data_IF_907191454253
#
_entry.id   IF_907191454253
#
_cell.length_a   1.000
_cell.length_b   1.000
_cell.length_c   1.000
_cell.angle_alpha   90.00
_cell.angle_beta   90.00
_cell.angle_gamma   90.00
#
_symmetry.space_group_name_H-M   'P 1'
#
loop_
_entity.id
_entity.type
_entity.pdbx_description
1 polymer ?
#
# COMPACT_ATOMS: atom_id res chain seq x y z
N UNK A 1 38.00 20.19 -8.59
CA UNK A 1 38.53 18.98 -9.37
C UNK A 1 37.79 19.44 -10.80
N UNK A 2 38.27 18.96 -11.72
CA UNK A 2 37.89 19.53 -12.76
C UNK A 2 37.66 17.87 -13.64
N UNK A 3 36.11 17.87 -14.05
CA UNK A 3 35.73 17.14 -14.78
C UNK A 3 36.60 16.44 -15.80
N UNK A 4 37.01 14.78 -15.55
CA UNK A 4 37.67 14.25 -16.80
C UNK A 4 37.48 14.39 -18.44
N UNK A 5 37.99 14.12 -19.15
CA UNK A 5 37.28 13.66 -20.78
C UNK A 5 36.93 12.70 -20.52
N UNK A 6 36.77 11.33 -19.73
CA UNK A 6 36.25 10.27 -19.99
C UNK A 6 34.74 10.64 -19.40
N UNK A 7 34.66 11.35 -18.08
CA UNK A 7 33.13 11.55 -17.61
C UNK A 7 32.37 12.18 -18.31
N UNK A 8 33.12 13.16 -19.75
CA UNK A 8 32.35 14.30 -20.29
C UNK A 8 31.92 13.75 -21.26
N UNK A 9 32.64 12.74 -21.45
CA UNK A 9 32.05 11.30 -23.20
C UNK A 9 30.99 10.59 -22.43
N UNK A 10 30.91 9.86 -21.32
CA UNK A 10 29.85 9.52 -20.91
C UNK A 10 28.56 9.85 -20.61
N UNK A 11 28.71 11.44 -19.89
CA UNK A 11 28.05 12.36 -19.95
C UNK A 11 26.91 12.39 -21.17
N UNK A 12 27.85 13.05 -22.07
CA UNK A 12 27.46 13.08 -23.66
C UNK A 12 26.81 11.82 -24.20
N UNK A 13 27.39 10.72 -24.49
CA UNK A 13 26.66 9.51 -24.76
C UNK A 13 25.19 9.52 -24.34
N UNK A 14 25.08 9.26 -22.95
CA UNK A 14 24.01 9.13 -21.79
C UNK A 14 22.60 10.59 -22.61
N UNK A 15 22.91 11.75 -22.43
CA UNK A 15 22.01 12.73 -23.59
C UNK A 15 21.54 12.05 -24.67
N UNK A 16 22.83 11.74 -25.48
CA UNK A 16 22.35 11.75 -27.26
C UNK A 16 21.29 10.41 -26.91
N UNK A 17 21.13 9.55 -26.52
CA UNK A 17 20.62 8.35 -26.04
C UNK A 17 18.91 8.18 -25.48
N UNK A 18 19.20 9.41 -24.63
CA UNK A 18 18.13 9.91 -24.17
C UNK A 18 16.84 10.83 -25.25
N UNK A 19 17.46 11.86 -25.82
CA UNK A 19 16.97 11.92 -26.90
C UNK A 19 16.76 11.51 -28.21
N UNK A 20 17.68 10.28 -28.97
CA UNK A 20 16.87 9.63 -29.59
C UNK A 20 15.52 8.81 -28.89
N UNK A 21 15.53 8.53 -28.06
CA UNK A 21 14.18 8.07 -27.42
C UNK A 21 12.86 8.78 -27.57
N UNK A 22 12.97 9.98 -27.61
CA UNK A 22 11.66 10.74 -27.52
C UNK A 22 11.14 11.06 -29.14
N UNK A 23 12.07 11.38 -30.28
CA UNK A 23 11.90 10.99 -31.51
C UNK A 23 10.89 9.48 -32.06
N UNK A 24 11.42 8.85 -31.47
CA UNK A 24 10.75 7.26 -32.00
C UNK A 24 9.30 7.32 -31.30
N UNK A 25 9.09 7.98 -30.37
CA UNK A 25 7.43 7.66 -29.46
C UNK A 25 6.56 9.06 -30.29
N UNK A 26 6.93 10.25 -31.27
CA UNK A 26 6.18 11.30 -31.19
C UNK A 26 5.62 10.45 -32.65
N UNK A 27 6.50 9.75 -33.39
CA UNK A 27 6.06 8.65 -34.69
C UNK A 27 4.48 8.44 -34.72
N UNK A 28 4.65 7.54 -33.96
CA UNK A 28 3.60 6.38 -33.73
C UNK A 28 2.23 6.95 -32.94
N UNK A 29 2.20 8.60 -33.08
CA UNK A 29 0.60 9.01 -32.12
C UNK A 29 0.06 9.55 -33.09
N UNK A 30 0.28 9.22 -34.38
CA UNK A 30 -0.30 10.15 -35.73
C UNK A 30 -1.19 9.46 -36.24
N UNK A 31 -1.30 8.25 -36.24
CA UNK A 31 -1.89 7.20 -36.95
C UNK A 31 -3.09 6.14 -36.75
N UNK A 32 -4.13 6.81 -35.49
CA UNK A 32 -5.00 5.60 -35.31
C UNK A 32 -6.20 6.90 -34.89
N UNK A 33 -7.10 8.11 -36.14
CA UNK A 33 -8.18 8.76 -35.98
C UNK A 33 -8.68 9.31 -37.05
N UNK A 34 -9.27 7.74 -38.11
CA UNK A 34 -10.04 8.03 -38.95
C UNK A 34 -10.89 6.23 -38.95
N UNK A 35 -12.02 6.54 -38.52
CA UNK A 35 -12.94 6.01 -39.32
C UNK A 35 -13.70 5.36 -38.02
N UNK A 36 -15.31 5.93 -37.91
CA UNK A 36 -16.27 4.84 -37.87
C UNK A 36 -17.82 5.77 -37.75
N UNK A 37 -18.13 6.49 -38.57
CA UNK A 37 -19.54 7.14 -39.06
C UNK A 37 -20.24 5.81 -39.41
N UNK A 38 -21.75 5.49 -38.94
CA UNK A 38 -23.12 5.42 -39.26
C UNK A 38 -23.17 3.77 -38.94
N UNK A 39 -24.42 3.80 -38.20
CA UNK A 39 -25.69 3.74 -38.72
C UNK A 39 -26.75 3.37 -37.53
N UNK A 40 -27.77 3.97 -37.64
CA UNK A 40 -29.24 4.20 -37.29
C UNK A 40 -30.02 3.06 -37.64
N UNK A 41 -30.81 2.62 -36.12
CA UNK A 41 -32.33 1.42 -36.82
C UNK A 41 -32.86 1.81 -35.65
N UNK A 42 -34.23 2.07 -35.71
CA UNK A 42 -35.25 2.62 -35.39
C UNK A 42 -36.00 1.36 -34.55
N UNK A 43 -36.74 1.78 -33.50
CA UNK A 43 -37.91 0.51 -32.79
C UNK A 43 -38.33 0.39 -31.93
N UNK A 44 -39.72 1.33 -32.07
CA UNK A 44 -41.00 1.22 -31.34
C UNK A 44 -41.05 0.47 -30.05
N UNK A 45 -42.16 1.49 -29.33
CA UNK A 45 -42.68 1.05 -28.01
C UNK A 45 -43.76 0.30 -28.23
N UNK A 46 -44.11 -0.45 -27.04
CA UNK A 46 -45.59 -0.83 -26.69
C UNK A 46 -45.78 -1.04 -24.85
N UNK A 47 -46.78 0.31 -24.58
CA UNK A 47 -47.02 0.24 -22.97
C UNK A 47 -48.38 -0.83 -22.96
N UNK A 48 -48.30 -1.35 -21.37
CA UNK A 48 -49.56 -1.67 -21.17
C UNK A 48 -49.67 -1.97 -19.35
N UNK A 49 -50.57 -0.96 -18.97
CA UNK A 49 -50.71 -1.16 -17.74
C UNK A 49 -52.66 -0.99 -17.62
N UNK A 50 -53.51 -1.51 -16.68
CA UNK A 50 -53.32 -1.69 -15.72
C UNK A 50 -54.18 -3.34 -15.00
N UNK A 51 -54.18 -3.09 -13.28
CA UNK A 51 -55.20 -4.28 -12.80
C UNK A 51 -55.01 -4.09 -10.73
N UNK A 52 -56.03 -3.28 -10.66
CA UNK A 52 -56.03 -3.34 -8.90
C UNK A 52 -57.14 -4.10 -8.40
N UNK A 53 -56.73 -4.94 -7.26
CA UNK A 53 -57.88 -5.18 -6.74
C UNK A 53 -56.96 -5.05 -5.03
N UNK A 54 -57.88 -4.16 -4.15
CA UNK A 54 -57.96 -4.46 -2.89
C UNK A 54 -58.34 -5.60 -2.27
N UNK A 55 -58.02 -6.03 -1.07
CA UNK A 55 -59.33 -6.37 0.20
C UNK A 55 -58.27 -6.05 1.38
N UNK A 56 -59.11 -5.52 2.52
CA UNK A 56 -58.85 -4.99 3.66
C UNK A 56 -59.48 -6.26 5.03
N UNK A 57 -58.64 -5.72 6.14
CA UNK A 57 -59.33 -6.44 7.56
C UNK A 57 -58.57 -7.38 8.26
N UNK A 58 -57.65 -7.75 9.17
CA UNK A 58 -58.13 -7.47 10.62
C UNK A 58 -57.39 -7.02 11.61
N UNK A 59 -57.43 -6.33 12.47
CA UNK A 59 -56.68 -5.76 13.64
C UNK A 59 -56.78 -7.72 14.96
N UNK A 60 -55.55 -7.55 15.33
CA UNK A 60 -55.70 -8.29 16.84
C UNK A 60 -54.47 -7.60 17.78
N UNK A 61 -55.07 -6.92 18.43
CA UNK A 61 -53.57 -6.32 19.27
C UNK A 61 -53.76 -7.70 20.79
N UNK A 62 -52.20 -8.07 20.99
CA UNK A 62 -51.57 -8.36 22.08
C UNK A 62 -50.22 -7.64 22.18
N UNK A 63 -50.61 -6.79 23.83
CA UNK A 63 -49.65 -5.99 24.36
C UNK A 63 -48.59 -7.27 25.09
N UNK A 64 -47.25 -7.67 24.52
CA UNK A 64 -46.52 -8.29 25.82
C UNK A 64 -45.39 -7.59 25.61
N UNK A 65 -45.00 -6.61 27.26
CA UNK A 65 -43.81 -5.96 27.71
C UNK A 65 -42.49 -7.53 27.54
N UNK A 66 -41.64 -7.07 27.22
CA UNK A 66 -40.16 -7.78 27.11
C UNK A 66 -39.38 -6.61 27.36
N UNK A 67 -38.37 -6.51 28.36
CA UNK A 67 -37.30 -5.83 28.78
C UNK A 67 -36.56 -5.84 27.92
N UNK A 68 -35.98 -4.48 27.59
CA UNK A 68 -34.37 -4.15 27.44
C UNK A 68 -33.24 -4.99 27.78
N UNK A 69 -33.21 -6.18 27.71
CA UNK A 69 -31.58 -6.75 28.22
C UNK A 69 -30.64 -7.11 26.86
N UNK A 70 -29.94 -6.28 26.98
CA UNK A 70 -28.72 -6.36 25.94
C UNK A 70 -28.61 -7.51 24.97
N UNK A 71 -28.37 -7.33 23.69
CA UNK A 71 -28.11 -8.07 23.00
C UNK A 71 -26.81 -7.95 22.29
N UNK A 72 -25.64 -7.33 22.84
CA UNK A 72 -24.32 -7.48 22.38
C UNK A 72 -23.98 -8.80 22.55
N UNK A 73 -24.24 -9.99 21.85
CA UNK A 73 -23.42 -11.07 21.62
C UNK A 73 -23.67 -11.29 20.04
N UNK A 74 -22.17 -10.51 19.38
CA UNK A 74 -21.93 -10.94 18.25
C UNK A 74 -21.43 -12.52 18.81
N UNK A 75 -22.09 -13.68 18.12
CA UNK A 75 -20.98 -14.63 18.74
C UNK A 75 -19.32 -14.53 18.16
N UNK A 76 -18.63 -14.86 18.27
CA UNK A 76 -17.30 -14.93 18.60
C UNK A 76 -17.39 -16.23 17.66
N UNK A 77 -17.43 -16.44 16.15
CA UNK A 77 -17.39 -17.74 15.78
C UNK A 77 -16.09 -18.17 16.42
N UNK A 78 -15.54 -18.94 16.53
CA UNK A 78 -14.57 -19.94 16.90
C UNK A 78 -13.59 -19.90 15.87
N UNK A 79 -12.53 -19.08 16.10
CA UNK A 79 -11.51 -18.77 14.97
C UNK A 79 -10.65 -20.43 15.01
N UNK A 80 -10.90 -20.53 13.23
CA UNK A 80 -10.79 -21.91 12.91
C UNK A 80 -8.69 -21.67 13.08
N UNK A 81 -8.28 -23.09 14.24
CA UNK A 81 -6.80 -22.83 14.69
C UNK A 81 -5.89 -23.10 13.23
N UNK A 82 -6.66 -23.39 12.28
CA UNK A 82 -5.80 -23.25 11.02
C UNK A 82 -5.76 -22.04 10.21
N UNK A 83 -6.41 -21.42 10.46
CA UNK A 83 -6.57 -20.04 9.91
C UNK A 83 -6.09 -18.59 10.86
N UNK A 84 -5.06 -18.56 9.88
CA UNK A 84 -3.97 -17.60 10.58
C UNK A 84 -5.06 -15.58 11.09
N UNK A 85 -6.20 -15.56 10.24
CA UNK A 85 -7.01 -14.45 10.32
C UNK A 85 -8.57 -15.12 10.76
N UNK A 86 -9.03 -14.81 11.69
CA UNK A 86 -10.68 -14.75 11.68
C UNK A 86 -11.30 -14.60 10.46
N UNK A 87 -10.86 -13.19 9.97
CA UNK A 87 -12.17 -12.48 8.99
C UNK A 87 -11.87 -12.54 7.46
N UNK A 88 -10.21 -13.46 7.47
CA UNK A 88 -9.62 -13.82 5.82
C UNK A 88 -10.72 -14.43 4.80
N UNK A 89 -12.23 -14.61 4.86
CA UNK A 89 -12.70 -14.76 3.87
C UNK A 89 -13.24 -14.03 3.04
N UNK A 90 -13.68 -13.23 3.88
CA UNK A 90 -14.25 -11.85 3.58
C UNK A 90 -13.41 -10.24 3.34
N UNK A 91 -12.48 -10.69 3.98
CA UNK A 91 -11.32 -9.66 3.75
C UNK A 91 -10.52 -9.17 2.36
N UNK A 92 -10.54 -8.08 1.66
CA UNK A 92 -9.58 -7.86 0.64
C UNK A 92 -8.57 -7.79 0.78
N UNK A 93 -7.86 -7.65 1.94
CA UNK A 93 -6.40 -7.34 2.29
C UNK A 93 -5.43 -8.60 2.01
N UNK A 94 -5.61 -9.41 1.96
CA UNK A 94 -4.60 -10.78 1.59
C UNK A 94 -5.29 -11.76 0.59
N UNK A 95 -3.95 -12.29 -0.41
CA UNK A 95 -4.73 -13.01 -1.13
C UNK A 95 -4.30 -14.89 -0.89
N UNK A 96 -3.23 -14.26 -0.02
CA UNK A 96 -2.23 -16.10 0.16
C UNK A 96 -2.44 -16.34 1.66
N UNK A 97 -2.73 -15.49 2.33
CA UNK A 97 -2.62 -15.53 4.04
C UNK A 97 -3.22 -17.39 4.17
N UNK A 98 -4.27 -18.05 3.35
CA UNK A 98 -5.28 -18.82 3.76
C UNK A 98 -3.86 -20.49 3.39
N UNK A 99 -2.91 -19.91 2.99
CA UNK A 99 -2.06 -21.22 2.71
C UNK A 99 -0.91 -21.37 2.98
N UNK A 100 -0.84 -22.97 3.56
CA UNK A 100 0.60 -22.85 4.58
C UNK A 100 1.62 -22.17 3.96
N UNK A 101 2.57 -21.76 4.76
CA UNK A 101 3.22 -20.73 4.17
C UNK A 101 4.34 -22.08 3.25
N UNK A 102 4.71 -22.71 3.83
CA UNK A 102 5.27 -23.73 2.41
C UNK A 102 4.75 -24.22 1.19
N UNK A 103 3.89 -23.74 1.07
CA UNK A 103 2.72 -24.27 -0.35
C UNK A 103 2.65 -22.97 -1.04
N UNK A 104 2.75 -21.88 -0.53
CA UNK A 104 2.92 -20.07 -0.90
C UNK A 104 4.70 -20.29 -1.50
N UNK A 105 5.40 -20.88 -0.93
CA UNK A 105 7.15 -20.78 -1.35
C UNK A 105 7.23 -21.38 -2.32
N UNK A 106 6.49 -23.10 -2.09
CA UNK A 106 6.32 -23.76 -3.19
C UNK A 106 5.98 -23.45 -4.58
N UNK A 107 4.78 -22.56 -4.84
CA UNK A 107 4.46 -22.12 -5.71
C UNK A 107 4.56 -21.02 -6.31
N UNK A 108 5.87 -20.13 -5.64
CA UNK A 108 6.24 -18.94 -6.00
C UNK A 108 7.65 -19.54 -6.55
N UNK A 109 8.17 -20.69 -6.16
CA UNK A 109 9.50 -21.18 -6.67
C UNK A 109 9.27 -21.70 -8.24
N UNK A 110 8.11 -22.61 -8.61
CA UNK A 110 7.75 -23.38 -9.68
C UNK A 110 6.95 -22.30 -10.85
N UNK A 111 6.57 -21.03 -10.29
CA UNK A 111 6.44 -20.25 -11.51
C UNK A 111 7.69 -19.29 -11.61
N UNK A 112 8.68 -19.06 -10.84
CA UNK A 112 9.80 -18.81 -11.57
C UNK A 112 10.67 -19.79 -12.34
N UNK A 113 11.20 -20.89 -11.65
CA UNK A 113 11.15 -21.53 -12.81
C UNK A 113 10.93 -22.62 -13.99
N UNK A 114 9.43 -22.29 -14.25
CA UNK A 114 9.00 -21.90 -15.51
C UNK A 114 8.97 -20.62 -16.53
N UNK A 115 8.98 -19.44 -15.39
CA UNK A 115 9.36 -18.37 -16.16
C UNK A 115 10.61 -18.40 -17.17
N UNK A 116 11.49 -18.85 -16.28
CA UNK A 116 13.18 -18.54 -16.74
C UNK A 116 13.62 -20.30 -17.05
N UNK A 117 12.61 -21.39 -17.21
CA UNK A 117 13.05 -22.48 -18.17
C UNK A 117 13.93 -22.15 -18.98
N UNK A 118 13.43 -21.37 -20.35
CA UNK A 118 14.79 -21.37 -21.37
C UNK A 118 15.74 -20.97 -21.53
N UNK A 119 15.68 -19.62 -20.83
CA UNK A 119 17.12 -19.01 -20.24
C UNK A 119 18.17 -19.81 -19.49
N UNK A 120 17.64 -20.67 -18.33
CA UNK A 120 18.25 -21.68 -17.47
C UNK A 120 18.76 -22.87 -18.59
N UNK A 121 18.14 -23.53 -19.30
CA UNK A 121 18.68 -24.30 -20.10
C UNK A 121 19.31 -23.95 -21.31
N UNK A 122 19.41 -22.69 -21.74
CA UNK A 122 20.51 -21.80 -22.77
C UNK A 122 21.54 -21.92 -21.79
N UNK A 123 21.58 -21.16 -20.74
CA UNK A 123 22.81 -20.73 -19.71
C UNK A 123 23.27 -21.63 -19.41
N UNK A 124 23.06 -23.29 -18.60
CA UNK A 124 23.24 -23.86 -17.80
C UNK A 124 23.29 -23.31 -16.11
N UNK A 125 22.08 -22.75 -16.14
CA UNK A 125 21.79 -22.14 -14.99
C UNK A 125 20.82 -22.60 -14.09
N UNK A 126 20.15 -22.47 -12.63
CA UNK A 126 19.32 -22.68 -12.18
C UNK A 126 18.86 -21.51 -11.33
N UNK A 127 17.24 -21.81 -10.83
CA UNK A 127 16.88 -20.48 -10.26
C UNK A 127 16.90 -21.04 -8.75
N UNK A 128 17.59 -20.29 -8.32
CA UNK A 128 18.00 -20.44 -6.33
C UNK A 128 16.41 -20.72 -6.07
N UNK A 129 16.73 -21.26 -4.23
CA UNK A 129 15.64 -21.77 -3.73
C UNK A 129 15.46 -20.15 -2.99
N UNK A 130 14.05 -20.10 -3.39
CA UNK A 130 13.31 -19.28 -2.44
C UNK A 130 13.73 -18.56 -1.11
N UNK A 131 14.21 -17.56 -0.78
CA UNK A 131 14.38 -16.70 0.44
C UNK A 131 12.49 -16.64 1.14
N UNK A 132 12.25 -16.91 1.96
CA UNK A 132 11.16 -16.59 2.79
C UNK A 132 11.34 -16.11 3.83
N UNK A 133 10.57 -15.29 4.90
CA UNK A 133 10.64 -14.66 5.92
C UNK A 133 11.38 -15.70 6.40
N UNK A 134 12.76 -15.56 7.15
CA UNK A 134 12.99 -16.40 8.38
C UNK A 134 13.48 -18.04 7.60
N UNK A 135 12.76 -18.08 6.50
CA UNK A 135 13.21 -19.64 5.96
C UNK A 135 13.52 -19.59 4.61
N UNK A 136 14.38 -20.74 3.83
CA UNK A 136 14.78 -21.28 2.52
C UNK A 136 13.71 -22.20 2.23
N UNK A 137 13.18 -22.77 0.67
CA UNK A 137 12.71 -23.28 0.47
C UNK A 137 13.64 -24.72 0.66
N UNK A 138 13.29 -25.35 1.17
CA UNK A 138 14.01 -26.71 1.04
C UNK A 138 14.57 -26.90 2.48
N UNK A 139 14.49 -25.69 3.40
CA UNK A 139 15.28 -26.06 4.56
C UNK A 139 14.20 -27.43 5.55
N UNK A 140 15.36 -28.06 6.27
CA UNK A 140 14.05 -28.87 6.89
C UNK A 140 13.17 -28.65 8.20
N UNK A 141 13.47 -27.44 8.59
CA UNK A 141 12.57 -26.84 9.59
C UNK A 141 11.02 -26.50 9.47
N UNK A 142 10.62 -25.92 10.29
CA UNK A 142 9.18 -24.93 10.43
C UNK A 142 9.12 -24.42 8.87
N UNK A 143 7.74 -23.79 8.75
CA UNK A 143 7.40 -22.48 7.67
C UNK A 143 6.17 -22.08 8.68
N UNK A 144 6.56 -21.23 9.68
CA UNK A 144 5.63 -20.59 10.46
C UNK A 144 4.99 -19.31 9.22
N UNK A 145 3.59 -19.06 9.28
CA UNK A 145 3.23 -17.81 8.45
C UNK A 145 3.46 -16.67 8.99
N UNK A 146 4.77 -15.99 8.31
CA UNK A 146 4.59 -14.41 8.49
C UNK A 146 3.57 -13.38 9.06
N UNK A 147 4.08 -12.61 10.22
CA UNK A 147 3.54 -11.89 10.79
C UNK A 147 3.82 -10.40 10.99
N UNK A 148 2.93 -9.63 11.07
CA UNK A 148 3.62 -8.29 11.17
C UNK A 148 4.75 -7.78 10.38
N UNK A 149 5.02 -7.92 9.15
CA UNK A 149 5.95 -7.84 8.06
C UNK A 149 5.43 -6.65 7.52
N UNK A 150 3.87 -6.11 7.58
CA UNK A 150 3.37 -4.97 6.64
C UNK A 150 3.13 -3.86 7.37
N UNK A 151 4.50 -2.93 7.73
CA UNK A 151 5.18 -1.71 8.09
C UNK A 151 4.29 -0.46 7.02
N UNK A 152 3.71 -0.80 6.13
CA UNK A 152 2.86 0.64 5.60
C UNK A 152 1.56 0.03 5.73
N UNK A 153 0.96 0.35 6.44
CA UNK A 153 -1.09 0.20 6.22
C UNK A 153 -1.59 1.01 5.75
N UNK A 154 -2.78 1.06 5.02
CA UNK A 154 -3.40 1.88 3.85
C UNK A 154 -4.65 1.72 4.17
N UNK A 155 -5.69 2.05 4.82
CA UNK A 155 -7.10 1.91 5.41
C UNK A 155 -8.02 2.67 4.64
N UNK A 156 -9.08 2.40 4.10
CA UNK A 156 -10.10 3.02 3.79
C UNK A 156 -10.88 3.65 5.00
N UNK A 157 -11.74 4.31 5.15
CA UNK A 157 -12.91 5.03 5.96
C UNK A 157 -14.36 5.21 5.33
N UNK A 158 -15.37 4.43 5.90
CA UNK A 158 -16.89 4.79 5.24
C UNK A 158 -17.71 5.06 6.01
N UNK A 159 -18.90 5.59 5.66
CA UNK A 159 -19.57 5.74 7.23
C UNK A 159 -20.67 4.51 7.51
N UNK A 160 -20.77 4.71 8.59
CA UNK A 160 -21.79 3.50 9.43
C UNK A 160 -23.00 3.95 9.56
N UNK A 161 -24.08 3.84 10.64
CA UNK A 161 -25.30 3.97 11.25
C UNK A 161 -25.02 4.86 11.77
N UNK A 162 -25.87 5.89 12.23
CA UNK A 162 -25.73 6.56 13.17
C UNK A 162 -24.83 7.50 13.28
N UNK A 163 -24.00 8.07 12.01
CA UNK A 163 -22.64 9.10 12.75
C UNK A 163 -21.46 7.88 13.15
N UNK A 164 -21.53 6.34 12.89
CA UNK A 164 -20.25 5.59 13.28
C UNK A 164 -19.44 5.85 11.75
N UNK A 165 -18.14 5.86 12.41
CA UNK A 165 -17.40 5.65 11.25
C UNK A 165 -16.68 4.48 10.96
N UNK A 166 -16.44 3.90 10.36
CA UNK A 166 -16.32 2.31 9.77
C UNK A 166 -14.80 2.22 9.39
N UNK A 167 -13.92 1.40 9.82
CA UNK A 167 -12.58 1.25 9.34
C UNK A 167 -12.30 -0.38 8.93
N UNK A 168 -11.42 -0.44 7.78
CA UNK A 168 -11.19 -1.75 7.57
C UNK A 168 -10.64 -1.82 6.38
N UNK A 169 -10.88 -3.09 5.61
CA UNK A 169 -10.63 -3.36 4.11
C UNK A 169 -12.31 -3.84 3.51
N UNK A 170 -12.22 -3.15 2.16
CA UNK A 170 -13.03 -3.07 1.51
C UNK A 170 -13.06 -4.99 1.39
N UNK A 171 -14.63 -5.33 1.28
CA UNK A 171 -14.89 -6.93 0.11
C UNK A 171 -14.37 -6.79 -0.83
N UNK A 172 -13.64 -7.94 -1.47
CA UNK A 172 -13.19 -7.80 -2.81
C UNK A 172 -14.73 -7.59 -3.48
N UNK A 173 -14.18 -6.45 -4.49
CA UNK A 173 -14.84 -6.36 -5.68
C UNK A 173 -15.94 -5.49 -5.35
N UNK A 174 -16.24 -4.44 -3.67
CA UNK A 174 -16.82 -3.86 -3.54
C UNK A 174 -16.62 -2.91 -2.78
N UNK A 175 -16.95 -1.59 -2.38
CA UNK A 175 -16.96 -0.38 -1.52
C UNK A 175 -17.24 -0.37 0.05
N UNK A 176 -17.91 -2.04 0.08
CA UNK A 176 -18.30 -2.46 1.37
C UNK A 176 -17.03 -2.90 2.07
N UNK A 177 -16.87 -1.88 3.57
CA UNK A 177 -15.59 -2.17 4.33
C UNK A 177 -16.11 -3.18 5.48
N UNK A 178 -15.29 -3.95 5.42
CA UNK A 178 -14.94 -5.54 6.31
C UNK A 178 -14.18 -4.85 7.67
N UNK A 179 -14.94 -4.86 8.46
CA UNK A 179 -13.98 -4.40 9.58
C UNK A 179 -13.56 -5.30 10.91
N UNK A 180 -12.25 -4.58 10.96
CA UNK A 180 -10.52 -5.27 11.12
C UNK A 180 -10.40 -4.48 12.45
N UNK A 181 -11.08 -5.41 13.31
CA UNK A 181 -10.28 -4.84 15.12
C UNK A 181 -8.98 -5.27 15.20
N UNK A 182 -8.54 -6.77 14.63
CA UNK A 182 -7.21 -7.02 14.04
C UNK A 182 -6.38 -7.17 13.07
N UNK A 183 -5.16 -7.05 12.80
CA UNK A 183 -4.55 -7.88 11.28
C UNK A 183 -3.36 -8.21 11.79
N UNK A 184 -3.27 -9.97 11.77
CA UNK A 184 -1.98 -10.65 11.86
C UNK A 184 -0.64 -10.20 10.97
N UNK A 185 -1.08 -9.67 9.93
CA UNK A 185 0.10 -9.02 9.21
C UNK A 185 0.64 -7.67 9.10
N UNK A 186 0.09 -6.77 9.38
CA UNK A 186 0.38 -5.51 9.88
C UNK A 186 1.48 -5.63 11.02
N UNK A 187 1.99 -4.41 11.01
CA UNK A 187 3.38 -4.39 12.08
C UNK A 187 2.38 -3.79 13.36
N UNK A 188 3.13 -4.31 14.41
CA UNK A 188 2.72 -3.89 15.83
C UNK A 188 1.94 -2.42 15.74
N UNK A 189 0.77 -2.28 16.71
CA UNK A 189 0.34 -1.20 17.19
C UNK A 189 -0.46 -0.49 15.55
N UNK A 190 0.01 -0.71 14.24
CA UNK A 190 -0.52 0.19 13.47
C UNK A 190 -2.11 -0.15 13.41
N UNK A 191 -2.91 -1.15 13.54
CA UNK A 191 -4.33 -1.61 13.55
C UNK A 191 -5.08 -1.09 14.42
N UNK A 192 -4.31 -0.85 15.65
CA UNK A 192 -5.24 -0.10 17.03
C UNK A 192 -5.05 1.45 16.65
N UNK A 193 -3.92 1.80 16.19
CA UNK A 193 -3.90 3.81 15.47
C UNK A 193 -4.92 3.79 14.42
N UNK A 194 -5.22 2.84 13.90
CA UNK A 194 -6.33 3.06 12.68
C UNK A 194 -7.33 3.26 13.20
N UNK A 195 -7.81 2.23 13.87
CA UNK A 195 -9.45 2.19 14.51
C UNK A 195 -9.38 3.19 15.57
N UNK A 196 -8.34 3.79 16.16
CA UNK A 196 -8.39 4.82 16.85
C UNK A 196 -8.90 6.14 16.07
N UNK A 197 -8.39 6.06 15.08
CA UNK A 197 -8.13 7.24 13.92
C UNK A 197 -9.65 7.33 13.89
N UNK A 198 -10.53 5.99 13.64
CA UNK A 198 -12.10 6.07 13.50
C UNK A 198 -12.91 6.69 14.56
N UNK A 199 -12.61 5.89 15.64
CA UNK A 199 -12.96 6.53 17.05
C UNK A 199 -12.90 8.35 17.16
N UNK A 200 -11.66 8.80 17.12
CA UNK A 200 -11.65 9.99 16.78
C UNK A 200 -13.00 10.93 15.71
N UNK A 201 -12.62 10.77 14.37
CA UNK A 201 -13.69 10.75 13.85
C UNK A 201 -14.72 10.91 14.04
N UNK A 202 -15.34 9.75 14.37
CA UNK A 202 -16.93 9.56 15.09
C UNK A 202 -16.63 11.15 16.47
N UNK A 203 -15.88 10.65 17.47
CA UNK A 203 -16.02 11.59 18.28
C UNK A 203 -16.16 13.56 18.06
N UNK A 204 -15.30 13.35 16.93
CA UNK A 204 -14.93 14.74 16.80
C UNK A 204 -16.59 15.32 15.43
N UNK A 205 -17.49 14.46 15.43
CA UNK A 205 -18.20 14.57 13.95
C UNK A 205 -17.71 14.22 12.50
N UNK A 206 -16.45 14.05 12.48
CA UNK A 206 -15.96 14.22 11.02
C UNK A 206 -16.14 13.11 10.51
N UNK A 207 -17.14 13.74 9.22
CA UNK A 207 -17.61 12.30 8.09
C UNK A 207 -16.82 11.32 7.74
N UNK A 208 -16.94 10.39 7.53
CA UNK A 208 -16.17 9.24 6.60
C UNK A 208 -16.58 9.67 5.49
N UNK A 209 -15.86 9.44 4.03
CA UNK A 209 -16.16 9.39 2.61
C UNK A 209 -16.62 8.40 2.21
N UNK A 210 -17.54 8.81 1.62
CA UNK A 210 -18.50 7.53 0.93
C UNK A 210 -18.07 7.67 -0.51
N UNK A 211 -17.36 6.59 -0.90
CA UNK A 211 -16.95 6.51 -2.66
C UNK A 211 -17.55 6.34 -3.30
N UNK A 212 -19.21 5.49 -3.31
CA UNK A 212 -20.46 5.64 -3.95
C UNK A 212 -20.93 6.96 -4.53
N UNK A 213 -20.71 7.50 -2.87
CA UNK A 213 -21.79 8.87 -3.58
C UNK A 213 -21.17 10.04 -3.39
N UNK A 214 -19.56 10.15 -3.32
CA UNK A 214 -18.35 11.20 -3.56
C UNK A 214 -19.04 12.31 -2.00
N UNK A 215 -19.55 11.49 -1.02
CA UNK A 215 -20.03 12.94 0.03
C UNK A 215 -18.94 12.45 1.31
N UNK A 216 -18.39 13.38 2.00
CA UNK A 216 -17.58 12.95 3.47
C UNK A 216 -16.61 13.74 3.34
N UNK A 217 -15.52 13.51 4.39
CA UNK A 217 -14.29 14.20 4.67
C UNK A 217 -13.14 13.29 4.29
N UNK A 218 -13.37 12.26 5.64
CA UNK A 218 -12.54 11.26 5.87
C UNK A 218 -12.24 9.72 4.64
N UNK A 219 -11.16 9.83 3.72
CA UNK A 219 -11.24 8.96 3.18
C UNK A 219 -10.53 7.50 3.20
N UNK A 220 -8.54 7.54 3.61
CA UNK A 220 -8.09 6.53 4.51
C UNK A 220 -7.10 6.76 5.16
N UNK A 221 -6.57 6.68 6.34
CA UNK A 221 -5.20 6.61 6.55
C UNK A 221 -4.40 5.98 6.50
N UNK A 222 -3.16 6.41 6.13
CA UNK A 222 -1.79 5.15 5.89
C UNK A 222 -0.99 5.46 7.25
N UNK A 223 -0.77 4.50 7.71
CA UNK A 223 0.61 4.45 9.07
C UNK A 223 1.39 3.56 8.33
N UNK A 224 2.47 3.86 8.78
CA UNK A 224 4.15 3.71 8.52
C UNK A 224 4.60 3.77 10.06
N UNK A 225 4.71 2.71 10.12
CA UNK A 225 5.58 2.14 11.16
C UNK A 225 7.16 1.82 10.89
N UNK A 226 8.04 2.11 11.65
CA UNK A 226 9.81 1.97 11.58
C UNK A 226 10.13 0.73 11.70
N UNK A 227 10.97 -0.14 11.00
CA UNK A 227 11.39 -1.15 11.47
C UNK A 227 12.36 -1.39 12.80
N UNK A 228 13.29 -0.73 12.32
CA UNK A 228 14.66 -0.34 13.27
C UNK A 228 14.65 0.77 14.32
N UNK A 229 13.21 2.09 14.12
CA UNK A 229 13.24 2.87 15.19
C UNK A 229 12.06 2.82 15.75
N UNK A 230 11.29 3.01 16.41
CA UNK A 230 10.58 3.33 17.26
C UNK A 230 9.52 4.71 16.84
N UNK A 231 9.51 4.71 15.51
CA UNK A 231 8.59 5.90 15.10
C UNK A 231 7.51 5.70 14.32
N UNK A 232 6.87 6.27 14.22
CA UNK A 232 5.31 5.84 13.46
C UNK A 232 4.77 7.11 12.92
N UNK A 233 4.25 7.34 11.39
CA UNK A 233 3.83 8.40 10.54
C UNK A 233 2.62 8.18 10.68
N UNK A 234 1.82 8.96 10.62
CA UNK A 234 0.15 9.20 10.36
C UNK A 234 -0.03 10.03 8.85
N UNK A 235 -0.59 9.49 8.06
CA UNK A 235 -1.09 10.42 6.79
C UNK A 235 -2.85 10.28 6.92
N UNK A 236 -3.25 11.11 7.04
CA UNK A 236 -4.63 10.88 7.02
C UNK A 236 -5.06 11.68 5.53
N UNK A 237 -6.02 11.07 4.69
CA UNK A 237 -6.26 11.02 3.37
C UNK A 237 -7.56 11.68 3.35
N UNK A 238 -7.75 13.23 3.08
CA UNK A 238 -9.19 13.98 3.42
C UNK A 238 -9.52 14.28 1.81
N UNK A 239 -11.15 14.22 1.19
CA UNK A 239 -11.76 14.73 0.56
C UNK A 239 -11.15 16.45 -0.40
N UNK A 240 -11.27 16.88 1.21
CA UNK A 240 -10.75 18.72 1.29
C UNK A 240 -9.93 18.91 2.48
N UNK A 241 -9.34 20.52 2.32
CA UNK A 241 -8.27 20.21 3.27
C UNK A 241 -9.03 20.80 4.50
N UNK A 242 -10.29 21.48 4.74
CA UNK A 242 -10.67 22.10 5.91
C UNK A 242 -11.80 20.75 6.79
N UNK A 243 -11.31 20.95 7.90
CA UNK A 243 -11.87 19.60 8.41
C UNK A 243 -12.50 20.28 9.29
N UNK A 244 -14.06 20.12 10.35
CA UNK A 244 -14.37 20.69 11.28
C UNK A 244 -13.62 20.14 12.68
N UNK A 245 -13.12 20.86 13.58
CA UNK A 245 -12.50 20.43 14.95
C UNK A 245 -10.84 19.78 14.21
N UNK A 246 -10.36 20.49 13.04
CA UNK A 246 -9.15 19.92 12.30
C UNK A 246 -8.03 19.93 13.33
N UNK A 247 -7.81 21.04 14.03
CA UNK A 247 -6.78 20.77 14.93
C UNK A 247 -6.80 19.61 16.41
N UNK A 248 -7.94 19.56 17.18
CA UNK A 248 -8.49 18.65 18.13
C UNK A 248 -8.22 17.62 17.11
N UNK A 249 -8.67 17.26 15.95
CA UNK A 249 -8.41 15.90 15.80
C UNK A 249 -6.95 15.74 15.35
N UNK A 250 -6.31 16.05 14.83
CA UNK A 250 -5.04 15.86 14.44
C UNK A 250 -3.81 15.45 16.00
N UNK A 251 -4.36 16.60 17.37
CA UNK A 251 -3.88 16.69 18.30
C UNK A 251 -4.32 15.03 18.73
N UNK A 252 -5.56 14.60 18.55
CA UNK A 252 -6.16 13.32 19.24
C UNK A 252 -5.30 12.06 18.50
N UNK A 253 -5.18 11.96 17.21
CA UNK A 253 -4.49 11.39 16.43
C UNK A 253 -3.04 11.10 16.73
N UNK A 254 -2.39 12.10 17.55
CA UNK A 254 -0.69 11.99 17.52
C UNK A 254 -0.80 11.51 18.49
N UNK A 255 -2.48 11.65 19.77
CA UNK A 255 -1.93 11.21 20.98
C UNK A 255 -1.83 9.37 20.63
N UNK A 256 -3.10 9.32 20.00
CA UNK A 256 -3.13 7.85 19.88
C UNK A 256 -1.82 6.58 19.95
N UNK A 257 -0.60 7.00 20.19
CA UNK A 257 0.49 6.43 19.87
C UNK A 257 1.58 7.12 20.67
N UNK A 258 2.61 6.89 21.64
CA UNK A 258 3.51 7.49 21.85
C UNK A 258 4.68 7.81 20.51
N UNK A 259 4.33 6.75 19.71
CA UNK A 259 5.52 6.76 18.39
C UNK A 259 5.36 7.36 17.47
N UNK A 260 4.36 7.88 17.49
CA UNK A 260 3.78 9.09 16.58
C UNK A 260 4.47 10.30 16.20
N UNK A 261 5.71 9.98 15.38
CA UNK A 261 6.65 11.55 15.34
C UNK A 261 6.02 12.70 14.32
N UNK A 262 5.26 12.19 13.53
CA UNK A 262 4.27 12.73 12.16
C UNK A 262 2.92 12.33 11.92
N UNK A 263 2.00 13.38 11.79
CA UNK A 263 0.84 13.65 11.21
C UNK A 263 0.53 14.45 10.18
N UNK A 264 0.18 14.16 8.65
CA UNK A 264 0.06 14.18 7.76
C UNK A 264 -1.28 14.60 7.35
N UNK A 265 -1.52 15.76 6.56
CA UNK A 265 -2.78 15.29 5.80
C UNK A 265 -2.74 15.63 4.75
N UNK A 266 -3.00 14.59 3.90
CA UNK A 266 -3.00 14.77 2.37
C UNK A 266 -4.00 15.00 1.61
N UNK A 267 -4.60 15.78 0.76
CA UNK A 267 -5.76 16.07 0.37
C UNK A 267 -6.06 15.13 -1.30
N UNK A 268 -7.08 14.46 -0.98
CA UNK A 268 -7.96 13.84 -2.66
C UNK A 268 -8.78 13.74 -2.30
N UNK A 269 -9.48 14.60 -3.09
CA UNK A 269 -11.15 15.01 -3.43
C UNK A 269 -11.42 14.40 -4.90
N UNK A 270 -10.53 13.60 -5.49
CA UNK A 270 -10.81 13.32 -7.27
C UNK A 270 -10.98 11.76 -6.90
N UNK A 271 -12.19 11.47 -7.91
CA UNK A 271 -12.38 10.17 -8.14
C UNK A 271 -11.62 9.19 -8.66
N UNK A 272 -11.72 7.55 -8.20
CA UNK A 272 -10.77 7.12 -8.71
C UNK A 272 -10.06 6.21 -7.58
N UNK A 273 -9.08 5.12 -7.96
CA UNK A 273 -8.06 4.29 -6.59
C UNK A 273 -7.03 4.63 -6.47
N UNK A 274 -6.16 5.88 -6.56
CA UNK A 274 -5.27 6.59 -6.06
C UNK A 274 -5.99 6.91 -3.89
N UNK A 275 -4.84 6.16 -3.94
CA UNK A 275 -4.87 6.84 -2.19
C UNK A 275 -4.40 8.46 -2.11
N UNK A 276 -3.64 8.97 -2.37
CA UNK A 276 -3.16 10.17 -2.06
C UNK A 276 -3.24 11.04 -3.01
N UNK A 277 -3.69 12.07 -2.94
CA UNK A 277 -3.33 13.12 -3.71
C UNK A 277 -2.23 14.31 -3.99
N UNK A 278 -2.05 14.89 -4.61
CA UNK A 278 -0.98 16.06 -4.39
C UNK A 278 -0.82 16.40 -3.92
N UNK A 279 -1.47 17.29 -2.89
CA UNK A 279 -1.21 18.21 -2.25
C UNK A 279 -1.13 17.08 -0.19
N UNK A 280 0.42 17.69 0.07
CA UNK A 280 -0.22 17.07 1.36
C UNK A 280 0.92 18.18 2.33
N UNK A 281 0.54 18.59 3.54
CA UNK A 281 0.72 19.00 4.81
C UNK A 281 1.32 18.23 5.87
N UNK A 282 1.95 18.91 6.44
CA UNK A 282 2.73 18.19 8.01
C UNK A 282 1.51 19.33 8.71
N UNK A 283 0.48 18.50 9.85
CA UNK A 283 0.21 18.85 10.72
C UNK A 283 0.02 18.49 12.27
N UNK A 284 1.02 17.98 12.53
CA UNK A 284 1.74 17.59 13.97
C UNK A 284 3.02 17.07 13.73
N UNK A 285 3.70 17.28 14.12
CA UNK A 285 5.57 17.14 14.09
C UNK A 285 6.57 16.98 13.80
N UNK A 286 7.13 16.20 13.17
CA UNK A 286 8.71 16.06 12.08
C UNK A 286 7.84 15.94 10.53
N UNK A 287 8.44 16.73 9.35
CA UNK A 287 8.35 16.58 8.54
C UNK A 287 8.44 15.38 7.90
N UNK A 288 9.29 14.15 8.02
CA UNK A 288 9.62 13.33 7.89
C UNK A 288 9.78 11.97 9.36
N UNK A 289 9.36 10.58 9.36
CA UNK A 289 9.97 9.59 9.66
C UNK A 289 11.21 9.28 9.56
N UNK A 290 12.21 8.37 10.44
CA UNK A 290 13.34 8.49 9.95
C UNK A 290 13.35 6.25 10.71
N UNK A 291 13.90 5.86 9.30
CA UNK A 291 13.95 4.52 9.84
C UNK A 291 15.21 4.00 8.96
N UNK A 292 15.72 2.76 9.09
CA UNK A 292 17.06 2.21 8.49
C UNK A 292 16.52 0.44 7.88
N UNK A 293 17.57 0.62 6.76
CA UNK A 293 18.05 -0.42 6.38
C UNK A 293 19.23 -0.93 5.67
N UNK A 294 20.17 -2.16 5.93
CA UNK A 294 20.92 -2.76 6.19
C UNK A 294 22.21 -1.35 6.51
N UNK A 295 21.84 -0.87 7.59
CA UNK A 295 22.44 0.17 8.37
C UNK A 295 22.73 1.73 7.88
N UNK A 296 21.64 2.07 6.50
CA UNK A 296 21.86 3.43 6.17
C UNK A 296 20.49 3.92 6.60
N UNK A 297 20.22 4.98 7.63
CA UNK A 297 19.10 6.09 7.60
C UNK A 297 18.56 7.01 6.63
N UNK A 298 17.34 6.65 6.81
CA UNK A 298 16.39 7.36 5.83
C UNK A 298 15.31 8.18 6.79
N UNK A 299 15.08 9.76 6.22
CA UNK A 299 14.22 9.89 6.23
C UNK A 299 12.87 10.13 5.49
N UNK A 300 11.78 9.52 5.53
CA UNK A 300 10.66 8.66 4.83
C UNK A 300 9.72 9.73 5.04
N UNK A 301 9.24 10.72 3.82
CA UNK A 301 7.90 11.60 3.90
C UNK A 301 7.04 11.06 3.84
N UNK A 302 5.56 11.81 3.86
CA UNK A 302 4.56 11.15 4.07
C UNK A 302 3.92 10.28 2.32
N UNK A 303 4.66 10.96 1.51
CA UNK A 303 4.44 10.56 0.20
C UNK A 303 5.09 9.59 -0.80
N UNK A 304 6.39 9.68 -0.33
CA UNK A 304 7.47 9.01 -0.54
C UNK A 304 7.51 7.44 -0.90
N UNK A 305 7.87 6.95 -1.14
CA UNK A 305 7.80 5.02 -1.97
C UNK A 305 9.00 4.70 -0.38
N UNK A 306 8.31 3.94 0.50
CA UNK A 306 9.07 2.69 1.02
C UNK A 306 8.85 1.59 0.94
N UNK A 307 9.56 0.13 0.33
CA UNK A 307 9.05 -1.03 1.07
C UNK A 307 8.35 -1.36 2.07
N UNK A 308 7.41 -2.01 1.93
CA UNK A 308 5.96 -2.37 3.03
C UNK A 308 6.89 -3.41 4.03
N UNK A 309 7.66 -4.81 3.14
CA UNK A 309 8.04 -5.28 4.13
C UNK A 309 9.66 -5.00 4.34
N UNK A 310 10.48 -4.36 5.47
CA UNK A 310 11.71 -3.76 5.56
C UNK A 310 12.56 -5.13 5.80
N UNK A 311 11.61 -6.22 6.51
CA UNK A 311 12.86 -7.17 7.31
C UNK A 311 13.23 -8.13 5.04
N UNK A 312 12.17 -8.58 4.74
CA UNK A 312 12.21 -8.78 3.23
C UNK A 312 13.28 -8.04 2.29
N UNK A 313 12.88 -7.17 2.27
CA UNK A 313 13.65 -5.76 1.90
C UNK A 313 15.05 -5.69 1.87
N UNK A 314 15.45 -5.93 3.19
CA UNK A 314 17.05 -5.75 3.48
C UNK A 314 17.79 -6.93 3.16
N UNK A 315 17.00 -8.63 3.04
CA UNK A 315 17.28 -9.67 2.13
C UNK A 315 17.67 -9.94 0.81
N UNK A 316 16.48 -8.43 0.06
CA UNK A 316 16.59 -8.53 -1.36
C UNK A 316 17.80 -7.62 -1.68
N UNK A 317 17.71 -6.72 -0.68
CA UNK A 317 19.04 -5.87 -1.23
C UNK A 317 20.08 -6.27 -1.21
N UNK A 318 20.28 -6.90 0.05
CA UNK A 318 22.10 -7.98 0.44
C UNK A 318 21.92 -8.76 -0.81
N UNK A 319 20.97 -9.46 -1.42
CA UNK A 319 21.23 -10.61 -2.56
C UNK A 319 21.89 -9.75 -3.42
N UNK A 320 20.83 -8.84 -4.18
CA UNK A 320 20.86 -7.72 -5.46
C UNK A 320 22.26 -7.42 -5.00
N UNK A 321 23.42 -6.75 -4.22
CA UNK A 321 24.35 -5.91 -3.48
C UNK A 321 25.37 -7.32 -3.56
N UNK A 322 25.12 -8.40 -3.26
CA UNK A 322 25.85 -9.66 -3.29
C UNK A 322 26.14 -9.76 -4.70
N UNK A 323 25.07 -9.94 -5.90
CA UNK A 323 25.10 -10.08 -7.36
C UNK A 323 25.81 -8.95 -7.81
N UNK A 324 26.48 -7.92 -7.08
CA UNK A 324 26.73 -6.41 -8.53
C UNK A 324 28.12 -7.01 -8.25
N UNK A 325 28.49 -7.52 -7.48
CA UNK A 325 30.27 -8.28 -7.39
C UNK A 325 31.13 -6.35 -8.23
N UNK A 326 30.73 -5.82 -6.91
CA UNK A 326 31.46 -4.84 -6.90
C UNK A 326 32.80 -4.38 -6.25
N UNK A 327 33.78 -3.71 -7.16
CA UNK A 327 35.33 -3.80 -7.39
C UNK A 327 35.50 -1.99 -7.05
N UNK A 328 36.76 -1.72 -6.39
CA UNK A 328 36.91 -0.47 -6.68
C UNK A 328 37.25 0.54 -7.82
N UNK A 329 36.62 1.80 -7.88
CA UNK A 329 36.12 2.65 -8.82
C UNK A 329 35.14 2.67 -9.76
N UNK A 330 33.99 1.55 -9.34
CA UNK A 330 32.95 0.93 -10.26
C UNK A 330 31.67 2.32 -10.07
N UNK A 331 31.23 2.38 -11.34
CA UNK A 331 30.50 3.31 -11.07
C UNK A 331 28.86 2.56 -11.40
N UNK A 332 28.08 2.85 -10.14
CA UNK A 332 27.06 1.66 -9.89
C UNK A 332 25.55 2.47 -10.40
N UNK A 333 24.73 2.67 -11.44
CA UNK A 333 23.65 3.39 -12.01
C UNK A 333 22.52 2.80 -10.79
N UNK A 334 21.60 3.22 -9.98
CA UNK A 334 20.53 2.92 -9.77
C UNK A 334 19.20 3.68 -10.63
N UNK A 335 18.82 2.88 -11.40
CA UNK A 335 17.74 3.41 -12.70
C UNK A 335 16.40 3.36 -11.72
N UNK A 336 16.00 4.81 -12.42
CA UNK A 336 14.33 4.68 -11.00
C UNK A 336 14.30 4.55 -9.63
N UNK A 337 15.77 4.97 -9.14
CA UNK A 337 16.28 5.06 -7.57
C UNK A 337 15.12 5.10 -6.84
N UNK A 338 14.08 5.73 -6.98
CA UNK A 338 12.96 6.47 -6.04
C UNK A 338 13.68 7.22 -4.69
N UNK A 339 13.65 6.94 -3.65
CA UNK A 339 14.50 7.86 -2.59
C UNK A 339 15.91 6.89 -2.54
N UNK A 340 16.67 6.02 -3.92
CA UNK A 340 18.00 5.70 -3.87
C UNK A 340 18.06 4.23 -2.61
N UNK A 341 17.53 4.08 -2.00
CA UNK A 341 17.36 3.07 -0.81
C UNK A 341 18.20 2.36 -1.50
N UNK A 342 18.22 1.05 -2.61
CA UNK A 342 19.14 -0.10 -2.72
C UNK A 342 20.40 0.51 -3.35
N UNK A 343 20.40 1.73 -3.87
CA UNK A 343 21.87 2.23 -4.33
C UNK A 343 22.86 2.88 -3.24
N UNK A 344 22.33 3.44 -2.13
CA UNK A 344 22.70 3.55 -0.99
C UNK A 344 22.97 2.28 0.02
N UNK A 345 22.06 1.84 -0.22
CA UNK A 345 22.93 0.73 0.78
C UNK A 345 24.13 -0.22 -0.07
N UNK A 346 23.82 -0.39 -1.57
CA UNK A 346 25.30 -0.86 -1.91
C UNK A 346 26.27 -0.18 -2.03
N UNK A 347 26.53 1.59 -1.70
CA UNK A 347 27.51 2.41 -1.28
C UNK A 347 28.09 1.81 -0.10
N UNK A 348 27.13 1.78 1.23
CA UNK A 348 27.28 1.55 2.42
C UNK A 348 28.19 0.09 2.82
N UNK A 349 27.83 -0.83 2.07
CA UNK A 349 27.92 -2.46 1.79
C UNK A 349 29.44 -2.02 1.37
N UNK A 350 29.92 -1.80 0.22
CA UNK A 350 31.03 -1.17 -0.57
C UNK A 350 31.73 -0.67 0.66
N UNK A 351 31.57 0.38 1.06
CA UNK A 351 32.32 0.95 1.76
C UNK A 351 33.07 -0.02 3.45
N UNK A 352 32.46 -0.23 3.77
CA UNK A 352 32.45 -1.20 5.23
C UNK A 352 33.45 -2.45 4.61
N UNK A 353 33.76 -2.91 2.82
CA UNK A 353 34.38 -3.79 2.59
C UNK A 353 35.37 -3.02 1.88
N UNK A 354 35.81 -1.61 1.94
CA UNK A 354 36.99 -0.97 2.04
C UNK A 354 37.02 -0.69 0.77
N UNK A 355 35.78 -0.98 -0.17
CA UNK A 355 35.90 -0.34 -1.59
C UNK A 355 35.50 0.92 -1.82
N UNK A 356 35.93 1.67 -2.78
CA UNK A 356 35.46 3.47 -3.17
C UNK A 356 34.40 2.97 -4.05
N UNK A 357 33.06 3.35 -4.41
CA UNK A 357 32.30 3.09 -5.63
C UNK A 357 31.75 4.63 -5.97
N UNK A 358 31.25 5.01 -6.90
CA UNK A 358 30.51 6.23 -7.13
C UNK A 358 29.07 5.45 -7.56
N UNK A 359 28.18 6.03 -7.19
CA UNK A 359 26.49 6.16 -6.84
C UNK A 359 25.99 7.52 -8.11
N UNK A 360 25.33 6.88 -9.12
CA UNK A 360 24.55 7.30 -9.78
C UNK A 360 23.45 7.04 -9.97
N UNK A 361 22.44 7.49 -9.20
CA UNK A 361 20.84 7.71 -9.12
C UNK A 361 19.55 8.32 -10.17
N UNK A 362 19.10 7.89 -10.72
CA UNK A 362 18.22 8.48 -11.47
C UNK A 362 16.88 8.04 -11.15
N UNK A 363 15.78 9.58 -10.93
CA UNK A 363 14.46 9.42 -11.05
C UNK A 363 13.75 10.58 -11.57
N UNK A 364 12.61 10.30 -11.55
CA UNK A 364 12.30 11.09 -12.36
C UNK A 364 11.37 11.91 -11.64
N UNK A 365 10.43 11.60 -10.58
CA UNK A 365 9.83 12.34 -9.50
C UNK A 365 10.83 12.94 -8.02
N UNK A 366 10.59 14.60 -8.78
CA UNK A 366 11.27 15.22 -7.50
C UNK A 366 11.38 14.92 -6.32
N UNK A 367 10.41 14.15 -5.60
CA UNK A 367 10.09 14.26 -4.03
C UNK A 367 11.19 13.36 -3.47
N UNK A 368 11.42 12.24 -4.55
CA UNK A 368 12.24 11.17 -4.32
C UNK A 368 13.68 11.64 -4.08
N UNK A 369 14.36 12.86 -4.88
CA UNK A 369 15.22 13.08 -4.78
C UNK A 369 16.04 13.93 -3.77
N UNK A 370 14.88 15.15 -3.44
CA UNK A 370 14.78 15.39 -2.46
C UNK A 370 15.85 15.63 -1.05
#
# INVERSE_FOLDING_TARGET
MAESRAERKARRALIEAAEGSEEKKSSKKSKSSQDAKGKSAKGKAKAKRPGSRRNEDKASQTRSKHSHKDRVSSARKAVDPKSPCSIMKSCGGCTALNRPYKKQLTAKQAAMEELFASLCEREGIAVDPIRGMGVTLGDPGKYPAPRGFRHKAATPFAPGKEGAVRCGFFERGTHKIVAVPECPVEAPGARQILNGIAREAERLHIPAFNEDKHLGLLRYAVVRCGWRTDQVMVTLVTAQRDLPHAQEFFEAVAALDPRIVTVAQNINGRPGNAILGEETRIVYGAKCMRDQLLGCEFDISPTAFYQTNPQQTELLYQLAIDGMDLHQGDVLMDAYCGSGTIGLCAVKDAQKKGIGIMLLGVERNPAGIA
#
